data_IF_701800584008
#
_entry.id   IF_701800584008
#
_cell.length_a   1.000
_cell.length_b   1.000
_cell.length_c   1.000
_cell.angle_alpha   90.00
_cell.angle_beta   90.00
_cell.angle_gamma   90.00
#
_symmetry.space_group_name_H-M   'P 1'
#
loop_
_entity.id
_entity.type
_entity.pdbx_description
1 polymer ?
#
# COMPACT_ATOMS: atom_id res chain seq x y z
N UNK A 1 9.46 21.09 -2.81
CA UNK A 1 9.30 19.57 -3.07
C UNK A 1 8.69 19.45 -1.48
N UNK A 2 7.11 18.52 -1.31
CA UNK A 2 7.36 18.09 -0.13
C UNK A 2 5.35 17.80 -0.37
N UNK A 3 4.92 17.87 -1.13
CA UNK A 3 3.51 17.70 -1.21
C UNK A 3 3.06 16.08 -1.15
N UNK A 4 3.71 15.33 -1.63
CA UNK A 4 3.68 13.99 -1.88
C UNK A 4 3.68 13.48 -0.13
N UNK A 5 4.75 14.04 0.72
CA UNK A 5 4.51 13.83 2.35
C UNK A 5 3.77 14.07 2.91
N UNK A 6 3.94 15.59 2.80
CA UNK A 6 2.25 16.00 2.98
C UNK A 6 0.95 15.28 3.14
N UNK A 7 1.04 14.61 1.47
CA UNK A 7 -0.32 13.80 1.60
C UNK A 7 -0.41 12.70 2.32
N UNK A 8 0.70 12.11 2.29
CA UNK A 8 1.14 10.57 3.01
C UNK A 8 0.99 10.85 4.52
N UNK A 9 1.08 12.08 4.70
CA UNK A 9 1.27 12.11 6.69
C UNK A 9 -0.72 12.61 6.52
N UNK A 10 -1.47 13.36 5.80
CA UNK A 10 -2.61 13.57 6.01
C UNK A 10 -3.70 12.40 5.38
N UNK A 11 -3.07 11.55 4.60
CA UNK A 11 -3.70 10.23 4.36
C UNK A 11 -3.49 8.90 5.19
N UNK A 12 -2.36 8.91 6.03
CA UNK A 12 -2.00 8.06 7.28
C UNK A 12 -2.70 8.91 8.74
N UNK A 13 -3.52 9.78 8.58
CA UNK A 13 -3.53 10.68 9.82
C UNK A 13 -4.21 9.55 10.66
N UNK A 14 -5.39 8.88 10.32
CA UNK A 14 -6.55 8.18 10.91
C UNK A 14 -6.33 6.80 9.92
N UNK A 15 -5.11 5.86 10.38
CA UNK A 15 -4.90 4.29 9.63
C UNK A 15 -6.51 3.44 9.91
N UNK A 16 -7.33 2.88 9.01
CA UNK A 16 -8.21 2.08 9.27
C UNK A 16 -7.65 0.24 9.78
N UNK A 17 -7.73 -0.24 11.10
CA UNK A 17 -6.79 -1.53 11.31
C UNK A 17 -7.55 -2.10 11.01
N UNK A 18 -7.48 -3.52 10.16
CA UNK A 18 -8.29 -4.58 10.32
C UNK A 18 -7.55 -5.40 11.91
N UNK A 19 -8.50 -5.99 12.97
CA UNK A 19 -7.93 -6.41 13.87
C UNK A 19 -7.97 -8.15 13.86
N UNK A 20 -7.53 -8.74 13.70
CA UNK A 20 -7.28 -9.74 14.19
C UNK A 20 -6.97 -10.54 15.36
N UNK A 21 -7.99 -11.69 16.25
CA UNK A 21 -7.51 -11.62 17.25
C UNK A 21 -6.94 -13.53 17.08
N UNK A 22 -5.90 -13.50 17.67
CA UNK A 22 -5.50 -15.00 17.87
C UNK A 22 -5.97 -15.79 19.44
N UNK A 23 -5.83 -17.31 18.86
CA UNK A 23 -6.25 -17.99 20.48
C UNK A 23 -5.59 -17.20 21.93
N UNK A 24 -6.54 -17.11 22.36
CA UNK A 24 -6.26 -16.64 23.84
C UNK A 24 -6.09 -15.14 23.82
N UNK A 25 -6.13 -14.27 22.36
CA UNK A 25 -5.71 -13.12 22.40
C UNK A 25 -6.72 -11.67 22.71
N UNK A 26 -7.32 -12.09 23.38
CA UNK A 26 -8.97 -11.12 23.93
C UNK A 26 -8.01 -9.70 24.91
N UNK A 27 -6.89 -10.24 25.81
CA UNK A 27 -6.63 -8.91 26.84
C UNK A 27 -5.77 -8.00 25.69
N UNK A 28 -4.79 -8.46 24.49
CA UNK A 28 -4.02 -7.84 23.56
C UNK A 28 -5.39 -7.47 23.07
N UNK A 29 -6.30 -7.42 22.57
CA UNK A 29 -7.43 -7.01 21.45
C UNK A 29 -8.23 -5.94 21.64
N UNK A 30 -8.66 -5.81 23.46
CA UNK A 30 -9.07 -4.94 24.09
C UNK A 30 -7.85 -3.95 24.51
N UNK A 31 -6.96 -4.11 24.30
CA UNK A 31 -5.50 -3.29 24.62
C UNK A 31 -5.21 -2.04 22.88
N UNK A 32 -5.37 -2.70 21.70
CA UNK A 32 -5.32 -2.51 20.57
C UNK A 32 -6.53 -1.20 20.27
N UNK A 33 -7.56 -2.18 20.99
CA UNK A 33 -9.01 -1.21 20.27
C UNK A 33 -9.28 -0.24 21.27
N UNK A 34 -8.75 -0.24 22.83
CA UNK A 34 -8.38 0.96 23.44
C UNK A 34 -7.78 2.32 23.04
N UNK A 35 -6.36 1.93 22.50
CA UNK A 35 -5.60 2.86 21.69
C UNK A 35 -5.88 3.16 20.13
N UNK A 36 -6.40 1.87 19.50
CA UNK A 36 -7.45 3.03 18.37
C UNK A 36 -8.52 3.60 19.20
N UNK A 37 -9.27 3.66 19.46
CA UNK A 37 -10.10 5.16 19.90
C UNK A 37 -10.26 6.26 20.72
N UNK A 38 -8.38 5.78 21.68
CA UNK A 38 -7.83 7.09 21.95
C UNK A 38 -7.03 7.85 20.83
N UNK A 39 -6.64 7.18 19.76
CA UNK A 39 -6.28 8.02 18.97
C UNK A 39 -7.19 8.33 17.77
N UNK A 40 -8.36 7.90 17.89
CA UNK A 40 -9.50 8.22 16.74
C UNK A 40 -9.41 7.23 15.65
N UNK A 41 -8.37 6.03 15.56
CA UNK A 41 -8.58 5.45 14.18
C UNK A 41 -9.82 4.46 14.68
N UNK A 42 -9.84 3.86 13.35
CA UNK A 42 -10.96 3.35 12.96
C UNK A 42 -10.63 1.76 12.78
N UNK A 43 -11.48 0.78 13.37
CA UNK A 43 -11.54 -0.61 12.25
C UNK A 43 -11.89 -0.73 10.99
N UNK A 44 -11.46 -1.44 10.49
CA UNK A 44 -11.67 -2.00 9.13
C UNK A 44 -12.19 -2.83 9.37
N UNK A 45 -13.15 -3.31 8.41
CA UNK A 45 -14.08 -4.51 8.28
C UNK A 45 -13.65 -5.41 7.20
N UNK A 46 -12.87 -4.97 6.28
CA UNK A 46 -12.14 -5.77 4.91
C UNK A 46 -10.87 -5.51 5.19
N UNK A 47 -10.07 -6.57 4.35
CA UNK A 47 -8.63 -5.99 4.20
C UNK A 47 -8.31 -5.23 2.91
N UNK A 48 -9.61 -5.30 2.25
CA UNK A 48 -9.16 -4.22 0.70
C UNK A 48 -9.24 -2.52 1.62
N UNK A 49 -9.93 -2.51 2.53
CA UNK A 49 -10.11 -1.50 3.33
C UNK A 49 -9.34 -0.95 4.19
N UNK A 50 -8.52 -1.48 4.51
CA UNK A 50 -7.04 -1.29 5.61
C UNK A 50 -5.81 -1.53 5.29
N UNK A 51 -5.10 0.00 6.16
CA UNK A 51 -3.87 0.53 6.10
C UNK A 51 -3.00 -0.20 7.24
N UNK A 52 -3.75 -1.00 7.87
CA UNK A 52 -3.13 -1.72 9.25
C UNK A 52 -3.61 -3.03 8.97
N UNK A 53 -2.63 -4.62 9.40
CA UNK A 53 -3.00 -5.19 10.37
C UNK A 53 -2.57 -5.54 11.13
N UNK A 54 -3.36 -5.93 12.21
CA UNK A 54 -2.88 -5.91 13.83
C UNK A 54 -3.08 -7.13 14.13
N UNK A 55 -1.94 -8.26 14.75
CA UNK A 55 -2.44 -9.31 15.18
C UNK A 55 -2.56 -9.60 17.03
N UNK A 56 -3.37 -9.70 17.48
CA UNK A 56 -3.73 -9.78 18.78
C UNK A 56 -3.46 -11.21 19.47
N UNK A 57 -1.92 -11.50 20.04
CA UNK A 57 -2.06 -12.85 20.96
C UNK A 57 -0.88 -12.91 19.55
N UNK A 58 -0.10 -14.78 20.07
CA UNK A 58 0.72 -15.83 19.78
C UNK A 58 -0.44 -16.64 18.32
N UNK A 59 -0.10 -16.30 16.81
CA UNK A 59 -0.71 -17.13 15.85
C UNK A 59 0.20 -18.29 15.94
N UNK A 60 -0.78 -19.74 16.16
CA UNK A 60 -0.28 -20.57 15.59
C UNK A 60 0.18 -20.85 14.44
N UNK A 61 0.92 -21.51 14.28
CA UNK A 61 1.88 -21.84 12.96
C UNK A 61 1.21 -22.06 11.86
N UNK A 62 -0.15 -22.86 12.02
CA UNK A 62 -1.33 -23.27 11.05
C UNK A 62 -2.03 -21.91 10.45
N UNK A 63 -2.20 -20.79 11.47
CA UNK A 63 -2.91 -19.36 11.40
C UNK A 63 -1.99 -18.64 10.59
N UNK A 64 -0.60 -18.78 10.72
CA UNK A 64 0.27 -18.18 10.41
C UNK A 64 0.22 -17.45 8.61
N UNK A 65 0.30 -18.27 7.96
CA UNK A 65 0.26 -18.37 6.49
C UNK A 65 -1.79 -17.51 6.18
N UNK A 66 -2.58 -17.84 7.15
CA UNK A 66 -4.14 -16.75 6.85
C UNK A 66 -3.29 -15.79 7.40
N UNK A 67 -2.75 -15.07 8.30
CA UNK A 67 -2.29 -13.97 7.90
C UNK A 67 -1.43 -13.04 7.36
N UNK A 68 -0.86 -13.86 6.75
CA UNK A 68 0.40 -13.69 5.70
C UNK A 68 -0.77 -13.39 4.46
N UNK A 69 -1.61 -14.05 3.85
CA UNK A 69 -2.83 -14.28 2.78
C UNK A 69 -3.53 -12.97 3.49
N UNK A 70 -4.03 -12.41 4.47
CA UNK A 70 -4.64 -11.10 5.05
C UNK A 70 -3.51 -10.09 4.35
N UNK A 71 -2.89 -10.06 4.92
CA UNK A 71 -1.51 -9.07 4.42
C UNK A 71 -1.45 -8.84 3.16
N UNK A 72 -1.66 -10.09 2.28
CA UNK A 72 -1.29 -10.01 0.71
C UNK A 72 -3.00 -8.82 0.13
N UNK A 73 -3.47 -8.99 0.36
CA UNK A 73 -4.63 -8.40 0.34
C UNK A 73 -4.95 -7.13 0.89
N UNK A 74 -3.88 -6.32 1.72
CA UNK A 74 -4.11 -4.92 1.89
C UNK A 74 -3.47 -3.91 1.37
N UNK A 75 -4.34 -2.94 0.44
CA UNK A 75 -3.38 -2.00 0.10
C UNK A 75 -2.04 -1.24 0.52
N UNK A 76 -1.29 -0.92 -0.49
CA UNK A 76 -0.39 0.28 -0.06
C UNK A 76 -0.92 1.64 -0.15
N UNK A 77 -0.53 2.35 0.93
CA UNK A 77 0.87 1.97 1.97
C UNK A 77 0.14 1.72 2.93
N UNK A 78 1.16 0.64 3.66
CA UNK A 78 0.24 -0.79 4.97
C UNK A 78 0.93 -0.78 5.67
N UNK A 79 0.99 -1.15 6.86
CA UNK A 79 1.56 -1.52 7.88
C UNK A 79 1.21 -2.47 8.66
N UNK A 80 2.34 -3.65 9.09
CA UNK A 80 1.55 -4.77 10.33
C UNK A 80 2.39 -4.51 11.69
N UNK A 81 1.54 -5.17 12.33
CA UNK A 81 2.32 -5.35 13.85
C UNK A 81 1.35 -6.62 14.41
N UNK A 82 2.41 -7.03 15.51
CA UNK A 82 2.03 -8.12 16.32
C UNK A 82 1.78 -7.38 17.94
N UNK A 83 1.01 -8.14 18.92
CA UNK A 83 0.73 -7.30 19.97
C UNK A 83 0.45 -8.91 21.27
N UNK A 84 1.62 -9.39 21.47
CA UNK A 84 1.81 -10.30 22.35
C UNK A 84 1.08 -9.75 23.87
N UNK A 85 1.76 -8.80 24.36
CA UNK A 85 1.32 -7.97 25.70
C UNK A 85 0.47 -6.94 25.02
N UNK A 86 -0.52 -6.73 26.25
CA UNK A 86 -0.89 -5.54 26.03
C UNK A 86 -0.25 -4.18 26.54
N UNK A 87 0.16 -4.27 27.22
CA UNK A 87 1.16 -2.89 27.71
C UNK A 87 1.91 -2.15 25.94
N UNK A 88 1.96 -3.17 25.31
CA UNK A 88 2.93 -2.66 24.10
C UNK A 88 2.40 -1.88 22.78
N UNK A 89 1.11 -2.06 23.06
CA UNK A 89 -0.04 -2.26 22.18
C UNK A 89 0.20 -0.46 21.68
N UNK A 90 -0.14 0.63 22.26
CA UNK A 90 0.78 1.88 22.20
C UNK A 90 1.74 1.81 21.44
N UNK A 91 2.96 1.74 22.27
CA UNK A 91 4.11 1.42 21.30
C UNK A 91 3.98 0.63 19.86
N UNK A 92 3.70 -0.35 19.77
CA UNK A 92 2.78 -0.22 18.51
C UNK A 92 2.47 0.08 17.75
N UNK A 93 1.38 0.90 17.91
CA UNK A 93 0.87 1.86 16.86
C UNK A 93 1.73 3.18 16.70
N UNK A 94 2.63 3.60 17.22
CA UNK A 94 3.18 4.90 17.41
C UNK A 94 4.59 3.87 15.97
N UNK A 95 4.99 3.27 16.26
CA UNK A 95 5.68 2.80 15.01
C UNK A 95 5.10 2.27 13.72
N UNK A 96 3.83 1.26 13.67
CA UNK A 96 3.13 1.81 12.74
C UNK A 96 2.59 3.26 11.99
N UNK A 97 2.37 3.93 12.53
CA UNK A 97 2.58 5.26 12.01
C UNK A 97 3.19 6.07 11.67
N UNK A 98 4.69 5.73 12.10
CA UNK A 98 6.47 5.91 11.59
C UNK A 98 6.45 5.05 10.08
N UNK A 99 5.85 3.90 10.23
CA UNK A 99 6.19 3.11 8.70
C UNK A 99 4.77 3.18 7.74
N UNK A 100 3.90 3.60 8.28
CA UNK A 100 2.83 3.99 6.96
C UNK A 100 3.39 5.71 6.47
N UNK A 101 3.78 6.56 7.29
CA UNK A 101 4.85 7.58 7.01
C UNK A 101 6.25 7.79 6.46
N UNK A 102 6.42 6.14 6.20
CA UNK A 102 8.28 5.95 5.30
C UNK A 102 7.84 5.56 3.84
N UNK A 103 7.45 7.47 3.07
CA UNK A 103 7.64 6.96 1.58
C UNK A 103 8.47 6.17 0.61
N UNK A 104 9.89 6.04 0.83
CA UNK A 104 10.37 4.90 0.50
C UNK A 104 10.91 3.71 0.85
N UNK A 105 10.09 3.26 2.25
CA UNK A 105 10.12 1.84 2.66
C UNK A 105 8.62 1.45 2.04
N UNK A 106 7.59 2.35 1.37
CA UNK A 106 6.35 2.26 1.33
C UNK A 106 6.83 1.87 0.07
N UNK A 107 7.34 2.27 -1.18
CA UNK A 107 7.49 2.61 -2.49
C UNK A 107 8.28 1.43 -2.81
N UNK A 108 9.39 0.68 -1.90
CA UNK A 108 10.42 -0.55 -1.93
C UNK A 108 9.42 -1.59 -1.73
N UNK A 109 8.62 -1.47 -0.31
CA UNK A 109 7.41 -2.90 -0.23
C UNK A 109 6.76 -2.77 -1.52
N UNK A 110 5.92 -1.66 -2.26
CA UNK A 110 4.94 -2.05 -3.62
C UNK A 110 5.36 -2.68 -4.51
N UNK A 111 7.03 -2.39 -4.76
CA UNK A 111 7.53 -2.84 -6.29
C UNK A 111 8.24 -4.19 -5.67
N UNK A 112 8.81 -4.56 -4.59
CA UNK A 112 8.89 -5.93 -4.39
C UNK A 112 7.28 -6.96 -4.58
N UNK A 113 6.04 -6.56 -3.77
CA UNK A 113 4.69 -6.49 -4.41
C UNK A 113 4.64 -7.13 -5.74
N UNK A 114 4.62 -6.59 -6.50
CA UNK A 114 4.24 -6.40 -8.04
C UNK A 114 5.13 -7.35 -8.99
N UNK A 115 6.21 -7.72 -7.96
CA UNK A 115 7.07 -8.81 -8.56
C UNK A 115 7.15 -10.51 -8.27
N UNK A 116 5.97 -10.37 -7.13
CA UNK A 116 5.67 -11.67 -6.32
C UNK A 116 4.61 -12.18 -6.86
N UNK A 117 3.77 -10.91 -7.18
CA UNK A 117 2.17 -11.20 -7.45
C UNK A 117 2.45 -11.64 -8.86
N UNK A 118 3.44 -11.88 -9.54
CA UNK A 118 3.36 -13.10 -10.37
C UNK A 118 3.76 -14.56 -10.59
N UNK A 119 3.22 -14.93 -9.60
CA UNK A 119 2.88 -16.26 -8.57
C UNK A 119 1.08 -16.46 -8.44
N UNK A 120 0.40 -17.39 -9.13
CA UNK A 120 -0.78 -17.88 -9.81
C UNK A 120 -1.64 -18.03 -8.58
N UNK A 121 -1.45 -17.48 -7.66
CA UNK A 121 -1.84 -17.69 -5.91
C UNK A 121 -3.79 -17.41 -5.75
N UNK A 122 -3.53 -16.23 -6.53
CA UNK A 122 -4.93 -15.47 -6.59
C UNK A 122 -5.91 -15.23 -7.93
N UNK A 123 -5.23 -15.95 -8.90
CA UNK A 123 -6.12 -16.18 -9.95
C UNK A 123 -7.24 -16.83 -9.89
N UNK A 124 -7.63 -17.25 -8.93
CA UNK A 124 -8.97 -18.04 -8.59
C UNK A 124 -10.33 -17.58 -8.74
N UNK A 125 -10.24 -16.01 -9.00
CA UNK A 125 -11.60 -15.19 -8.88
C UNK A 125 -11.51 -14.08 -9.71
N UNK A 126 -11.70 -14.32 -10.97
CA UNK A 126 -11.79 -13.07 -12.10
C UNK A 126 -11.17 -13.81 -13.12
N UNK A 127 -11.80 -14.87 -14.06
CA UNK A 127 -11.75 -15.05 -15.50
C UNK A 127 -11.85 -13.77 -16.32
N UNK A 128 -11.05 -13.16 -16.26
CA UNK A 128 -11.16 -11.48 -17.32
C UNK A 128 -9.68 -12.00 -18.05
N UNK A 129 -9.74 -12.94 -18.92
CA UNK A 129 -9.34 -12.53 -20.64
C UNK A 129 -8.42 -11.16 -21.12
N UNK A 130 -7.64 -10.39 -20.08
CA UNK A 130 -6.85 -9.47 -21.01
C UNK A 130 -5.68 -10.36 -21.81
N UNK A 131 -6.00 -10.37 -22.68
CA UNK A 131 -4.98 -11.14 -23.73
C UNK A 131 -3.86 -9.93 -23.47
N UNK A 132 -2.28 -10.81 -23.92
CA UNK A 132 -1.43 -10.54 -23.54
C UNK A 132 -0.92 -9.09 -24.31
N UNK A 133 -0.64 -7.93 -23.28
CA UNK A 133 -0.09 -6.33 -24.12
C UNK A 133 1.07 -6.83 -23.28
N UNK A 134 1.93 -7.35 -24.39
CA UNK A 134 3.52 -7.39 -24.57
C UNK A 134 3.86 -5.67 -24.85
N UNK A 135 4.04 -5.27 -23.59
CA UNK A 135 4.87 -3.73 -23.02
C UNK A 135 6.05 -4.30 -23.76
N UNK A 136 6.29 -4.43 -25.00
CA UNK A 136 7.78 -4.25 -25.56
C UNK A 136 8.13 -3.01 -25.01
N UNK A 137 9.59 -2.71 -24.52
CA UNK A 137 9.78 -1.73 -24.34
C UNK A 137 10.37 -0.74 -24.99
N UNK A 138 9.35 0.33 -24.88
CA UNK A 138 10.19 1.89 -25.70
C UNK A 138 11.12 2.33 -25.12
N UNK A 139 11.84 2.01 -25.62
CA UNK A 139 13.22 3.06 -25.62
C UNK A 139 12.96 4.15 -26.58
N UNK A 140 12.64 5.36 -26.02
CA UNK A 140 12.62 6.64 -26.43
C UNK A 140 14.48 7.14 -26.49
N UNK A 141 14.86 6.84 -27.44
CA UNK A 141 16.24 7.14 -27.89
C UNK A 141 15.89 7.89 -28.83
N UNK A 142 16.48 8.93 -28.61
CA UNK A 142 17.22 9.81 -29.68
C UNK A 142 15.68 10.12 -31.04
N UNK A 143 15.07 10.96 -31.17
CA UNK A 143 14.28 11.38 -32.32
C UNK A 143 15.33 13.04 -32.84
N UNK A 144 15.90 13.17 -33.33
CA UNK A 144 16.90 14.11 -33.88
C UNK A 144 16.02 14.61 -35.23
N UNK A 145 15.32 15.49 -34.76
CA UNK A 145 14.83 16.19 -36.43
C UNK A 145 15.61 17.43 -36.76
N UNK A 146 16.54 16.96 -37.43
CA UNK A 146 16.91 17.59 -38.60
C UNK A 146 16.34 18.39 -39.86
N UNK A 147 16.40 19.84 -39.64
CA UNK A 147 15.75 20.29 -40.66
C UNK A 147 14.76 19.75 -41.52
N UNK A 148 13.44 20.68 -41.03
CA UNK A 148 12.63 21.19 -41.79
C UNK A 148 12.82 22.67 -42.74
N UNK A 149 13.47 22.58 -43.54
CA UNK A 149 13.14 24.13 -44.30
C UNK A 149 11.65 24.46 -44.82
N UNK A 150 11.37 25.31 -44.38
CA UNK A 150 9.83 26.01 -44.95
C UNK A 150 10.21 27.21 -45.09
N UNK A 151 10.72 27.34 -46.65
CA UNK A 151 10.74 28.65 -47.75
C UNK A 151 9.47 29.36 -47.04
N UNK A 152 9.99 30.55 -47.89
CA UNK A 152 8.96 31.67 -47.59
C UNK A 152 7.39 31.79 -48.12
N UNK A 153 6.65 32.00 -46.88
CA UNK A 153 5.42 32.88 -47.11
C UNK A 153 4.88 34.27 -46.95
N UNK A 154 5.82 34.82 -48.07
CA UNK A 154 5.53 36.31 -48.09
C UNK A 154 3.92 36.91 -48.76
N UNK A 155 3.62 37.59 -47.20
CA UNK A 155 2.24 37.87 -47.22
C UNK A 155 1.85 39.17 -47.01
N UNK A 156 1.98 40.48 -47.27
CA UNK A 156 2.24 41.79 -46.55
C UNK A 156 2.08 43.03 -48.27
N UNK A 157 0.57 42.41 -48.76
CA UNK A 157 0.06 43.85 -49.39
C UNK A 157 -1.26 44.35 -48.76
N UNK A 158 -0.92 45.21 -48.11
CA UNK A 158 -1.98 46.38 -47.38
C UNK A 158 -2.62 47.25 -48.95
N UNK A 159 -3.81 47.14 -49.10
CA UNK A 159 -4.13 48.67 -49.62
C UNK A 159 -5.91 48.40 -49.08
#
# INVERSE_FOLDING_TARGET
>A
MGLTQQLLGLATRRPRCYVVEAPGGASQRMAVERELNARGWRPAWSPASADVLVVCGELLPELAQAADLLWSQLPGPRARMTVTDPGEAGAGLDEVRRQLTDDPAQRRAARERDRDEVSPRLASHGDMDHGEMDHGEMDHGDMDHGDMDHGDMDHGDMD
#
